data_IF_280760884143
#
_entry.id   IF_280760884143
#
_cell.length_a   1.000
_cell.length_b   1.000
_cell.length_c   1.000
_cell.angle_alpha   90.00
_cell.angle_beta   90.00
_cell.angle_gamma   90.00
#
_symmetry.space_group_name_H-M   'P 1'
#
loop_
_entity.id
_entity.type
_entity.pdbx_description
1 polymer ?
#
# COMPACT_ATOMS: atom_id res chain seq x y z
N UNK A 1 7.49 -50.31 -34.94
CA UNK A 1 7.09 -49.62 -33.57
C UNK A 1 5.68 -49.83 -33.76
N UNK A 2 4.92 -50.62 -32.39
CA UNK A 2 3.70 -51.05 -32.22
C UNK A 2 2.75 -49.75 -31.96
N UNK A 3 1.54 -49.74 -32.93
CA UNK A 3 0.55 -48.36 -33.02
C UNK A 3 -0.10 -48.26 -32.01
N UNK A 4 -0.27 -49.13 -31.23
CA UNK A 4 -1.05 -49.11 -29.66
C UNK A 4 -0.38 -48.73 -28.47
N UNK A 5 1.42 -48.75 -28.44
CA UNK A 5 2.46 -48.20 -27.78
C UNK A 5 2.58 -46.56 -27.86
N UNK A 6 2.19 -46.10 -29.41
CA UNK A 6 2.00 -44.70 -29.65
C UNK A 6 1.47 -44.11 -29.54
N UNK A 7 -0.17 -44.43 -29.58
CA UNK A 7 -1.15 -43.93 -29.01
C UNK A 7 -1.46 -44.28 -27.21
N UNK A 8 -0.66 -44.86 -26.63
CA UNK A 8 -0.62 -44.48 -24.87
C UNK A 8 0.14 -43.48 -24.43
N UNK A 9 1.47 -43.42 -25.10
CA UNK A 9 2.49 -42.45 -25.34
C UNK A 9 1.42 -41.05 -25.05
N UNK A 10 1.48 -40.91 -26.40
CA UNK A 10 0.23 -39.73 -26.78
C UNK A 10 -0.68 -39.00 -25.45
N UNK A 11 -1.14 -40.06 -25.42
CA UNK A 11 -2.42 -39.48 -23.93
C UNK A 11 -1.56 -39.22 -22.65
N UNK A 12 -0.82 -40.42 -22.45
CA UNK A 12 0.26 -39.90 -21.12
C UNK A 12 0.49 -38.26 -21.27
N UNK A 13 1.23 -38.11 -22.26
CA UNK A 13 2.04 -36.73 -22.96
C UNK A 13 1.06 -35.57 -22.63
N UNK A 14 -0.51 -35.70 -23.35
CA UNK A 14 -1.21 -34.70 -22.92
C UNK A 14 -2.00 -34.69 -21.91
N UNK A 15 -2.28 -35.82 -20.88
CA UNK A 15 -2.65 -35.53 -19.47
C UNK A 15 -1.71 -34.88 -19.11
N UNK A 16 -0.57 -35.09 -18.86
CA UNK A 16 0.83 -34.61 -18.34
C UNK A 16 0.56 -32.91 -18.75
N UNK A 17 0.40 -32.74 -19.91
CA UNK A 17 0.55 -31.40 -20.38
C UNK A 17 -0.87 -30.34 -19.47
N UNK A 18 -1.80 -31.39 -19.24
CA UNK A 18 -2.95 -30.64 -18.94
C UNK A 18 -2.95 -30.24 -17.47
N UNK A 19 -2.15 -31.19 -16.37
CA UNK A 19 -1.83 -31.26 -14.88
C UNK A 19 -0.63 -29.68 -14.90
N UNK A 20 0.01 -29.49 -15.88
CA UNK A 20 0.90 -28.41 -15.71
C UNK A 20 0.42 -27.04 -16.00
N UNK A 21 -0.19 -27.25 -17.07
CA UNK A 21 -1.49 -25.85 -17.18
C UNK A 21 -2.17 -25.52 -16.18
N UNK A 22 -2.57 -26.54 -15.24
CA UNK A 22 -3.28 -26.56 -13.81
C UNK A 22 -3.15 -25.97 -12.83
N UNK A 23 -1.83 -26.61 -13.06
CA UNK A 23 -0.61 -26.02 -11.71
C UNK A 23 -0.40 -24.61 -12.23
N UNK A 24 -0.24 -23.89 -13.80
CA UNK A 24 0.23 -23.18 -13.93
C UNK A 24 -1.02 -22.02 -13.75
N UNK A 25 -1.99 -22.31 -13.53
CA UNK A 25 -3.69 -21.48 -13.82
C UNK A 25 -3.60 -21.41 -12.18
N UNK A 26 -2.77 -21.97 -11.24
CA UNK A 26 -3.28 -21.94 -10.05
C UNK A 26 -2.48 -20.60 -9.29
N UNK A 27 -1.51 -19.97 -9.82
CA UNK A 27 -0.77 -18.68 -9.51
C UNK A 27 -1.72 -17.62 -9.84
N UNK A 28 -2.14 -17.11 -8.16
CA UNK A 28 -3.19 -15.71 -8.66
C UNK A 28 -4.28 -15.71 -8.40
N UNK A 29 -4.15 -16.43 -6.56
CA UNK A 29 -5.08 -16.18 -5.51
C UNK A 29 -4.42 -14.26 -5.59
N UNK A 30 -4.78 -13.90 -5.98
CA UNK A 30 -4.41 -12.27 -5.01
C UNK A 30 -5.07 -12.29 -3.39
N UNK A 31 -4.61 -12.63 -2.44
CA UNK A 31 -5.06 -12.41 -1.35
C UNK A 31 -5.34 -10.76 -1.10
N UNK A 32 -6.23 -10.25 -1.65
CA UNK A 32 -7.04 -9.07 -1.32
C UNK A 32 -7.21 -8.40 -0.23
N UNK A 33 -5.44 -8.06 0.19
CA UNK A 33 -5.78 -7.46 1.14
C UNK A 33 -6.67 -6.94 1.55
N UNK A 34 -7.95 -6.57 2.69
CA UNK A 34 -8.83 -5.43 2.71
C UNK A 34 -8.49 -4.66 3.32
N UNK A 35 -8.08 -3.50 2.33
CA UNK A 35 -8.09 -2.33 2.93
C UNK A 35 -8.80 -1.31 3.91
N UNK A 36 -8.54 -1.44 4.78
CA UNK A 36 -9.77 -0.31 5.73
C UNK A 36 -9.33 1.24 5.39
N UNK A 37 -10.30 1.40 5.11
CA UNK A 37 -10.33 3.25 4.80
C UNK A 37 -10.71 3.49 5.97
N UNK A 38 -9.64 4.66 6.61
CA UNK A 38 -8.73 5.22 8.15
C UNK A 38 -9.56 6.24 7.98
N UNK A 39 -10.13 6.57 9.09
CA UNK A 39 -10.97 8.19 9.75
C UNK A 39 -9.63 9.23 10.18
N UNK A 40 -9.07 9.42 9.15
CA UNK A 40 -7.83 10.58 9.26
C UNK A 40 -8.46 11.82 9.00
N UNK A 41 -7.65 13.47 9.36
CA UNK A 41 -8.28 14.79 8.80
C UNK A 41 -6.49 14.60 8.66
N UNK A 42 -6.63 15.75 7.68
CA UNK A 42 -5.14 16.47 7.42
C UNK A 42 -5.37 18.26 6.96
N UNK A 43 -4.62 18.88 7.45
CA UNK A 43 -5.00 20.61 6.72
C UNK A 43 -3.07 20.87 6.63
N UNK A 44 -2.93 21.76 5.76
CA UNK A 44 -2.01 22.64 5.37
C UNK A 44 -2.36 23.88 5.80
N UNK A 45 -1.67 24.90 6.79
CA UNK A 45 -1.43 26.04 6.95
C UNK A 45 -1.08 27.08 5.88
N UNK A 46 -0.07 26.29 5.51
CA UNK A 46 0.90 27.32 4.65
C UNK A 46 2.02 27.22 5.25
N UNK A 47 2.34 26.38 6.17
CA UNK A 47 3.74 26.17 6.73
C UNK A 47 4.24 24.74 7.30
N UNK A 48 2.90 24.14 7.52
CA UNK A 48 3.05 22.99 8.28
C UNK A 48 1.45 21.88 8.32
N UNK A 49 1.78 20.85 8.37
CA UNK A 49 0.77 19.55 8.06
C UNK A 49 0.05 19.24 9.77
N UNK A 50 -1.17 19.41 9.72
CA UNK A 50 -1.56 18.96 10.61
C UNK A 50 -2.55 17.59 10.63
N UNK A 51 -2.00 16.59 11.04
CA UNK A 51 -3.01 15.28 10.98
C UNK A 51 -2.88 14.61 11.78
N UNK A 52 -3.90 14.39 11.94
CA UNK A 52 -5.29 13.73 13.39
C UNK A 52 -5.42 12.15 12.85
N UNK A 53 -6.02 11.48 13.59
CA UNK A 53 -5.89 10.00 13.86
C UNK A 53 -7.46 10.57 14.74
N UNK A 54 -8.39 10.41 13.72
CA UNK A 54 -9.92 10.31 14.45
C UNK A 54 -10.41 8.61 14.26
N UNK A 55 -9.43 8.18 14.24
CA UNK A 55 -9.96 6.25 14.87
C UNK A 55 -9.85 5.77 16.24
N UNK A 56 -10.57 4.96 16.43
CA UNK A 56 -10.61 4.38 18.35
C UNK A 56 -9.24 3.41 18.04
N UNK A 57 -8.75 3.33 16.98
CA UNK A 57 -7.16 2.59 17.17
C UNK A 57 -5.92 3.17 16.39
N UNK A 58 -4.87 3.20 16.92
CA UNK A 58 -3.75 3.54 16.12
C UNK A 58 -3.51 2.81 14.49
N UNK A 59 -2.84 4.02 14.57
CA UNK A 59 -2.18 3.74 12.75
C UNK A 59 -0.74 3.27 13.15
N UNK A 60 -0.30 2.36 13.23
CA UNK A 60 1.02 1.47 13.17
C UNK A 60 1.72 1.92 11.61
N UNK A 61 3.22 1.83 12.04
CA UNK A 61 4.36 2.16 11.42
C UNK A 61 3.84 3.12 9.77
N UNK A 62 3.65 3.89 9.88
CA UNK A 62 2.86 5.03 9.29
C UNK A 62 3.72 5.67 8.01
N UNK A 63 3.29 5.08 6.67
CA UNK A 63 4.05 5.82 5.64
C UNK A 63 3.02 6.90 5.36
N UNK A 64 2.75 7.99 5.49
CA UNK A 64 2.80 9.16 5.19
C UNK A 64 3.66 10.00 3.50
N UNK A 65 2.41 10.40 2.89
CA UNK A 65 3.04 11.10 1.41
C UNK A 65 2.38 12.42 0.83
N UNK A 66 3.45 12.96 0.44
CA UNK A 66 3.42 13.97 -0.03
C UNK A 66 3.59 14.51 -1.60
N UNK A 67 2.10 14.69 -2.36
CA UNK A 67 1.83 14.37 -3.65
C UNK A 67 2.54 13.01 -4.28
N UNK A 68 2.44 11.96 -3.55
CA UNK A 68 2.64 10.47 -3.58
C UNK A 68 4.31 10.27 -3.57
N UNK A 69 4.90 11.44 -3.87
CA UNK A 69 6.96 10.74 -3.52
C UNK A 69 7.21 11.47 -2.54
N UNK A 70 7.02 12.51 -1.90
CA UNK A 70 7.85 13.11 -1.13
C UNK A 70 7.20 12.00 0.57
N UNK A 71 8.34 11.13 1.03
CA UNK A 71 7.20 10.07 2.30
C UNK A 71 8.08 10.67 3.44
N UNK A 72 7.15 10.20 4.93
CA UNK A 72 7.73 10.55 5.98
C UNK A 72 7.62 9.35 6.56
N UNK A 73 8.56 8.17 7.02
CA UNK A 73 7.92 6.65 7.53
C UNK A 73 8.48 6.66 9.14
N UNK A 74 7.55 5.89 9.44
CA UNK A 74 7.86 5.09 10.53
C UNK A 74 7.60 5.66 12.27
N UNK A 75 6.13 6.86 11.71
CA UNK A 75 5.89 7.22 12.91
C UNK A 75 4.22 6.46 13.11
N UNK A 76 3.78 6.06 14.48
CA UNK A 76 2.72 5.83 15.01
C UNK A 76 2.08 7.26 15.44
N UNK A 77 0.46 6.70 14.76
CA UNK A 77 -0.17 7.86 15.29
C UNK A 77 -1.37 7.49 16.13
N UNK A 78 -1.39 7.42 17.11
CA UNK A 78 -2.35 7.40 18.45
C UNK A 78 -3.58 7.88 18.42
N UNK A 79 -4.72 6.85 18.18
CA UNK A 79 -5.95 7.09 18.31
C UNK A 79 -6.26 8.66 19.45
N UNK A 80 -6.89 8.86 18.44
CA UNK A 80 -7.53 10.65 19.08
C UNK A 80 -6.48 11.71 18.91
N UNK A 81 -5.12 11.69 18.75
CA UNK A 81 -4.02 12.49 18.61
C UNK A 81 -3.77 13.42 17.23
N UNK A 82 -3.52 14.46 17.44
CA UNK A 82 -3.30 15.31 16.31
C UNK A 82 -1.63 15.65 16.12
N UNK A 83 -0.76 15.56 14.94
CA UNK A 83 0.52 15.83 15.14
C UNK A 83 0.58 16.68 13.98
N UNK A 84 1.52 17.66 14.36
CA UNK A 84 2.41 18.91 13.33
C UNK A 84 3.39 18.55 12.41
N UNK A 85 3.18 18.11 11.62
CA UNK A 85 4.57 17.54 10.59
C UNK A 85 5.01 19.10 10.00
N UNK A 86 6.25 19.18 9.84
CA UNK A 86 6.71 20.21 9.13
C UNK A 86 7.20 19.85 7.53
N UNK A 87 6.88 20.47 6.65
CA UNK A 87 7.53 20.23 5.16
C UNK A 87 8.97 19.26 5.14
N UNK A 88 10.01 19.53 5.32
CA UNK A 88 11.42 19.61 5.69
C UNK A 88 11.27 17.77 6.17
N UNK A 89 10.39 17.43 6.86
CA UNK A 89 10.37 16.14 7.65
C UNK A 89 10.47 15.14 6.32
N UNK A 90 9.64 15.27 5.16
CA UNK A 90 8.84 14.81 4.12
C UNK A 90 10.14 14.59 3.09
N UNK A 91 10.92 12.95 2.70
CA UNK A 91 11.80 13.23 1.93
C UNK A 91 11.63 12.26 0.39
N UNK A 92 11.71 12.66 -0.32
CA UNK A 92 12.20 12.08 -2.19
C UNK A 92 12.63 11.03 -1.99
N UNK A 93 12.46 10.18 -2.83
CA UNK A 93 13.97 9.01 -2.91
C UNK A 93 15.20 8.91 -2.95
N UNK A 94 15.33 10.47 -4.09
CA UNK A 94 16.63 10.95 -3.85
C UNK A 94 17.25 11.83 -2.89
N UNK A 95 16.60 11.74 -1.62
CA UNK A 95 17.15 12.36 -0.37
C UNK A 95 16.42 13.65 -0.51
N UNK A 96 16.10 14.23 -1.63
CA UNK A 96 15.44 15.66 -1.07
C UNK A 96 14.13 15.76 -0.68
N UNK A 97 14.32 17.31 0.47
CA UNK A 97 13.19 17.38 1.36
C UNK A 97 12.03 17.94 0.53
N UNK A 98 10.96 17.80 1.10
CA UNK A 98 9.68 18.66 0.34
C UNK A 98 10.40 20.32 0.38
N UNK A 99 10.15 21.09 -0.73
CA UNK A 99 10.17 22.58 -0.12
C UNK A 99 9.52 23.53 0.56
N UNK A 100 9.66 24.07 1.55
CA UNK A 100 8.90 24.77 2.42
C UNK A 100 7.68 25.59 1.50
N UNK A 101 8.15 26.10 0.62
CA UNK A 101 7.27 27.08 0.01
C UNK A 101 6.68 26.17 -1.24
N UNK A 102 6.55 25.07 -1.44
CA UNK A 102 6.03 24.02 -2.73
C UNK A 102 4.36 24.01 -1.96
N UNK A 103 3.62 24.58 -2.80
CA UNK A 103 1.79 23.80 -2.09
C UNK A 103 1.71 22.67 -2.57
N UNK A 104 1.22 21.72 -1.28
CA UNK A 104 0.87 20.46 -1.80
C UNK A 104 -0.40 19.74 -2.12
N UNK A 105 -0.39 19.14 -3.08
CA UNK A 105 -1.81 18.74 -4.08
C UNK A 105 -2.62 17.67 -3.29
N UNK A 106 -2.02 16.28 -3.07
CA UNK A 106 -2.38 15.24 -2.02
C UNK A 106 -1.32 14.94 -1.40
N UNK A 107 -2.52 14.89 -0.15
CA UNK A 107 -1.73 13.68 1.15
C UNK A 107 -2.26 12.24 1.11
N UNK A 108 -2.18 11.80 1.58
CA UNK A 108 -2.20 10.38 1.88
C UNK A 108 -1.31 9.76 3.09
N UNK A 109 -1.77 8.73 3.92
CA UNK A 109 -1.40 7.63 5.04
C UNK A 109 -1.75 6.38 4.36
N UNK A 110 -0.64 5.88 4.89
CA UNK A 110 -0.46 4.20 4.64
C UNK A 110 -0.20 3.72 6.24
N UNK A 111 -0.77 2.81 6.63
CA UNK A 111 -0.66 1.80 7.92
C UNK A 111 -0.67 0.46 8.51
N UNK A 112 -0.42 0.42 9.73
CA UNK A 112 -0.89 -1.06 9.58
C UNK A 112 -1.70 -1.19 10.72
N UNK A 113 -2.99 -1.77 10.85
CA UNK A 113 -3.76 -2.15 12.14
C UNK A 113 -3.57 -2.89 13.07
N UNK A 114 -3.96 -3.33 14.19
CA UNK A 114 -3.56 -4.20 15.38
C UNK A 114 -4.47 -5.47 14.95
N UNK A 115 -5.33 -5.43 14.21
CA UNK A 115 -5.79 -6.58 13.31
C UNK A 115 -5.16 -7.60 12.07
N UNK A 116 -3.83 -6.59 11.61
CA UNK A 116 -2.39 -7.22 10.36
C UNK A 116 -3.54 -6.43 9.47
N UNK A 117 -4.66 -5.91 9.59
CA UNK A 117 -5.24 -5.03 8.01
C UNK A 117 -4.47 -3.62 7.94
N UNK A 118 -4.32 -3.86 6.68
CA UNK A 118 -3.73 -2.80 6.19
C UNK A 118 -4.48 -1.21 5.75
N UNK A 119 -4.18 -0.13 6.66
CA UNK A 119 -4.81 1.15 6.47
C UNK A 119 -4.60 2.06 5.63
N UNK A 120 -5.85 2.78 4.85
CA UNK A 120 -5.17 3.77 3.58
C UNK A 120 -6.42 5.01 4.20
N UNK A 121 -5.83 6.10 3.99
CA UNK A 121 -6.44 7.76 3.47
C UNK A 121 -5.64 8.60 2.73
N UNK A 122 -6.65 9.12 2.30
CA UNK A 122 -6.08 10.25 1.09
C UNK A 122 -6.70 11.38 1.09
N UNK A 123 -6.49 12.32 0.81
CA UNK A 123 -7.02 13.81 0.86
C UNK A 123 -6.33 14.87 -0.56
N UNK A 124 -6.99 15.26 -1.10
CA UNK A 124 -6.81 16.36 -1.88
C UNK A 124 -6.64 18.18 -1.45
N UNK A 125 -5.29 18.46 -1.26
CA UNK A 125 -5.50 19.55 -0.42
C UNK A 125 -5.74 20.90 -0.91
N UNK A 126 -4.95 20.85 -2.25
CA UNK A 126 -5.31 21.99 -3.56
C UNK A 126 -6.12 21.17 -4.93
#
# INVERSE_FOLDING_TARGET
MNKSKTKILLILSALAAIVLLLFALRSGKENSEMLVKLNASVAFDGERFMVSNNDTLDFLNTVMTVNGYYKLTGMNLHAGETYTLWPVEFAHINGTRLPAKQIPQQFSIWCELYSGEKGFYSRKLK
#
